data_IF_291515655121
#
_entry.id   IF_291515655121
#
_cell.length_a   1.000
_cell.length_b   1.000
_cell.length_c   1.000
_cell.angle_alpha   90.00
_cell.angle_beta   90.00
_cell.angle_gamma   90.00
#
_symmetry.space_group_name_H-M   'P 1'
#
loop_
_entity.id
_entity.type
_entity.pdbx_description
1 polymer ?
#
# COMPACT_ATOMS: atom_id res chain seq x y z
N UNK A 1 16.79 -4.96 0.43
CA UNK A 1 15.59 -3.91 0.33
C UNK A 1 15.16 -2.95 -0.57
N UNK A 2 14.63 -2.98 -1.65
CA UNK A 2 14.71 -2.22 -2.61
C UNK A 2 14.02 -1.02 -2.26
N UNK A 3 14.98 -0.14 -3.44
CA UNK A 3 14.29 1.29 -3.36
C UNK A 3 13.67 2.20 -3.01
N UNK A 4 11.84 1.14 -3.39
CA UNK A 4 10.56 1.61 -3.60
C UNK A 4 10.40 0.89 -2.29
N UNK A 5 10.23 0.05 -1.66
CA UNK A 5 9.85 -0.68 -0.23
C UNK A 5 10.26 0.21 0.83
N UNK A 6 9.17 -0.66 1.96
CA UNK A 6 9.19 0.10 3.50
C UNK A 6 9.90 -0.61 4.16
N UNK A 7 10.77 0.13 4.81
CA UNK A 7 11.73 -0.80 5.63
C UNK A 7 10.54 -1.46 7.17
N UNK A 8 11.19 -2.38 7.51
CA UNK A 8 10.36 -2.78 8.99
C UNK A 8 9.87 -1.77 9.78
N UNK A 9 11.03 -0.63 10.05
CA UNK A 9 10.50 -0.03 11.47
C UNK A 9 9.97 0.79 10.82
N UNK A 10 10.11 1.33 9.41
CA UNK A 10 8.73 2.66 8.66
C UNK A 10 7.24 1.65 8.80
N UNK A 11 7.53 0.13 8.69
CA UNK A 11 6.33 -0.34 8.70
C UNK A 11 5.86 -0.58 9.78
N UNK A 12 6.35 -0.47 11.26
CA UNK A 12 6.17 -0.55 12.56
C UNK A 12 5.11 0.42 12.65
N UNK A 13 5.78 1.39 12.22
CA UNK A 13 4.65 3.17 12.74
C UNK A 13 3.82 3.33 11.74
N UNK A 14 3.46 2.96 10.82
CA UNK A 14 2.05 2.86 9.73
C UNK A 14 1.10 1.66 9.95
N UNK A 15 1.74 0.56 10.21
CA UNK A 15 0.58 -0.45 10.58
C UNK A 15 -0.45 -0.44 11.30
N UNK A 16 -0.73 0.44 12.35
CA UNK A 16 -1.55 0.50 13.56
C UNK A 16 -2.82 1.39 12.62
N UNK A 17 -2.20 2.70 11.62
CA UNK A 17 -2.82 3.41 10.92
C UNK A 17 -3.75 2.79 10.34
N UNK A 18 -3.72 1.35 9.60
CA UNK A 18 -4.49 1.07 8.49
C UNK A 18 -5.43 0.19 8.88
N UNK A 19 -6.57 0.90 8.21
CA UNK A 19 -8.18 -0.37 8.77
C UNK A 19 -7.45 -1.89 8.97
N UNK A 20 -8.43 -2.51 9.50
CA UNK A 20 -8.61 -3.83 10.04
C UNK A 20 -8.19 -4.72 8.78
N UNK A 21 -7.15 -5.87 8.84
CA UNK A 21 -7.01 -6.65 7.30
C UNK A 21 -8.71 -7.22 7.66
N UNK A 22 -9.92 -7.61 6.69
CA UNK A 22 -10.74 -8.13 6.89
C UNK A 22 -10.77 -9.37 7.11
N UNK A 23 -11.63 -10.38 8.19
CA UNK A 23 -11.18 -11.26 8.83
C UNK A 23 -11.22 -12.81 7.55
N UNK A 24 -10.28 -13.56 7.99
CA UNK A 24 -10.37 -14.29 6.46
C UNK A 24 -11.26 -15.57 6.29
N UNK A 25 -12.74 -14.74 5.37
CA UNK A 25 -13.52 -15.39 5.28
C UNK A 25 -14.03 -15.18 3.35
N UNK A 26 -13.53 -15.99 2.78
CA UNK A 26 -13.03 -16.05 1.54
C UNK A 26 -11.90 -15.94 0.77
N UNK A 27 -11.62 -15.32 -0.28
CA UNK A 27 -10.57 -15.64 -0.60
C UNK A 27 -9.80 -14.63 0.24
N UNK A 28 -8.48 -15.34 0.47
CA UNK A 28 -7.24 -13.86 1.46
C UNK A 28 -7.23 -12.54 1.11
N UNK A 29 -6.97 -11.48 1.94
CA UNK A 29 -7.14 -10.17 1.49
C UNK A 29 -5.63 -10.17 1.19
N UNK A 30 -4.99 -9.80 0.24
CA UNK A 30 -3.72 -8.97 -0.06
C UNK A 30 -3.12 -8.08 1.05
N UNK A 31 -2.17 -8.60 1.07
CA UNK A 31 -1.03 -8.08 2.45
C UNK A 31 -1.03 -6.75 2.05
N UNK A 32 -1.48 -5.73 3.58
CA UNK A 32 -1.03 -4.12 3.16
C UNK A 32 0.05 -3.82 3.17
N UNK A 33 1.14 -4.16 3.41
CA UNK A 33 2.56 -4.06 3.52
C UNK A 33 2.64 -4.45 1.57
N UNK A 34 2.25 -4.97 1.61
CA UNK A 34 2.85 -5.51 -0.16
C UNK A 34 2.03 -4.72 -1.32
N UNK A 35 0.74 -4.43 -0.73
CA UNK A 35 0.16 -3.61 -1.96
C UNK A 35 0.69 -1.69 -1.27
N UNK A 36 0.62 -1.50 -0.33
CA UNK A 36 1.53 -0.40 0.33
C UNK A 36 2.65 -0.18 -0.51
N UNK A 37 3.96 -1.10 -0.77
CA UNK A 37 4.98 -1.08 -1.09
C UNK A 37 4.53 -0.68 -3.17
N UNK A 38 3.56 -1.55 -3.31
CA UNK A 38 3.18 -1.17 -5.16
C UNK A 38 2.63 0.23 -5.09
N UNK A 39 1.91 0.69 -3.70
CA UNK A 39 1.40 2.51 -4.03
C UNK A 39 2.13 3.59 -4.36
N UNK A 40 3.59 2.75 -3.36
CA UNK A 40 4.56 3.97 -2.80
C UNK A 40 6.10 3.46 -4.43
N UNK A 41 5.32 2.55 -4.74
CA UNK A 41 6.35 2.26 -6.37
C UNK A 41 5.76 3.29 -7.26
N UNK A 42 4.38 3.08 -7.67
CA UNK A 42 3.76 4.15 -8.73
C UNK A 42 4.35 5.65 -8.50
N UNK A 43 3.92 6.16 -6.86
CA UNK A 43 3.61 7.90 -6.70
C UNK A 43 5.13 8.00 -6.37
N UNK A 44 6.73 7.05 -6.66
CA UNK A 44 7.84 7.43 -6.85
C UNK A 44 8.61 7.27 -7.96
N UNK A 45 7.76 6.93 -9.06
CA UNK A 45 7.92 6.37 -10.49
C UNK A 45 7.15 7.28 -11.50
N UNK A 46 6.24 7.12 -10.81
CA UNK A 46 4.95 8.34 -11.98
C UNK A 46 4.74 7.37 -13.18
N UNK A 47 4.71 5.87 -13.02
CA UNK A 47 4.54 5.15 -14.14
C UNK A 47 2.64 4.67 -14.26
N UNK A 48 2.71 4.53 -15.53
CA UNK A 48 0.76 3.99 -15.37
C UNK A 48 0.98 2.75 -14.34
N UNK A 49 -0.71 2.60 -13.90
CA UNK A 49 -0.87 1.36 -13.17
C UNK A 49 -0.86 0.15 -13.80
N UNK A 50 -0.98 -0.17 -15.35
CA UNK A 50 -0.64 -1.21 -15.90
C UNK A 50 0.68 -1.87 -15.89
N UNK A 51 1.88 -0.80 -15.49
CA UNK A 51 3.46 -1.01 -15.23
C UNK A 51 3.70 -1.72 -14.27
N UNK A 52 2.53 -1.63 -13.27
CA UNK A 52 3.50 -2.14 -11.45
C UNK A 52 3.93 -3.43 -11.48
N UNK A 53 4.84 -3.92 -10.80
CA UNK A 53 5.42 -5.28 -10.59
C UNK A 53 4.49 -6.05 -10.26
N UNK A 54 3.85 -7.27 -11.05
CA UNK A 54 3.33 -8.51 -10.38
C UNK A 54 3.80 -8.70 -8.60
N UNK A 55 4.72 -9.04 -8.57
CA UNK A 55 5.41 -8.86 -7.21
C UNK A 55 4.23 -8.07 -6.21
N UNK A 56 3.23 -6.74 -6.54
CA UNK A 56 3.14 -5.74 -5.41
C UNK A 56 1.41 -6.39 -5.41
N UNK A 57 0.81 -7.58 -5.86
CA UNK A 57 0.11 -7.76 -6.20
C UNK A 57 -1.02 -7.32 -7.68
N UNK A 58 -1.86 -7.72 -7.84
CA UNK A 58 -3.18 -7.12 -9.15
C UNK A 58 -3.06 -5.67 -9.01
N UNK A 59 -2.96 -5.27 -10.30
CA UNK A 59 -3.12 -3.84 -10.35
C UNK A 59 -4.32 -3.59 -9.93
N UNK A 60 -5.25 -4.01 -10.35
CA UNK A 60 -6.88 -3.94 -10.00
C UNK A 60 -7.18 -3.89 -8.55
N UNK A 61 -6.37 -4.60 -7.67
CA UNK A 61 -6.30 -4.60 -6.08
C UNK A 61 -5.66 -3.61 -5.55
N UNK A 62 -4.61 -3.08 -6.06
CA UNK A 62 -3.81 -1.82 -5.73
C UNK A 62 -4.56 -0.58 -6.14
N UNK A 63 -4.51 -0.31 -7.18
CA UNK A 63 -5.25 0.80 -7.26
C UNK A 63 -6.36 1.04 -7.08
N UNK A 64 -7.36 -0.37 -6.80
CA UNK A 64 -8.79 0.25 -6.26
C UNK A 64 -8.65 0.50 -4.45
N UNK A 65 -7.76 -0.18 -3.72
CA UNK A 65 -7.15 0.18 -2.30
C UNK A 65 -6.51 1.40 -2.48
N UNK A 66 -5.57 2.03 -3.47
CA UNK A 66 -5.26 3.69 -3.49
C UNK A 66 -6.29 4.38 -3.42
N UNK A 67 -7.29 3.86 -4.09
CA UNK A 67 -8.52 5.24 -4.23
C UNK A 67 -9.41 5.54 -2.56
N UNK A 68 -9.98 3.95 -2.63
CA UNK A 68 -10.63 4.05 -0.80
C UNK A 68 -9.80 4.56 -0.06
N UNK A 69 -8.44 4.22 -0.20
CA UNK A 69 -7.52 4.91 1.45
C UNK A 69 -7.43 6.09 0.93
N UNK A 70 -7.27 7.23 -0.53
CA UNK A 70 -7.16 8.32 -0.59
C UNK A 70 -8.22 9.05 -0.01
N UNK A 71 -9.71 8.52 -0.05
CA UNK A 71 -10.96 8.55 -0.31
C UNK A 71 -11.37 8.76 1.42
N UNK A 72 -10.35 7.59 2.17
CA UNK A 72 -10.61 7.45 3.69
C UNK A 72 -9.53 8.41 4.03
N UNK A 73 -8.89 8.98 3.73
CA UNK A 73 -7.53 9.89 4.58
C UNK A 73 -6.89 9.31 5.20
N UNK A 74 -7.10 7.54 4.97
CA UNK A 74 -5.96 6.35 5.58
C UNK A 74 -4.59 6.97 4.77
N UNK A 75 -4.46 6.87 3.65
CA UNK A 75 -3.06 6.97 2.64
C UNK A 75 -2.38 8.34 3.29
N UNK A 76 -2.86 9.36 3.14
CA UNK A 76 -2.71 10.50 3.73
C UNK A 76 -1.89 10.86 5.01
N UNK A 77 -3.13 10.28 5.70
CA UNK A 77 -2.26 9.82 7.28
C UNK A 77 -0.87 8.80 7.13
N UNK A 78 -1.03 7.86 6.59
CA UNK A 78 0.21 7.33 6.42
C UNK A 78 1.43 7.56 5.70
N UNK A 79 1.41 8.82 4.90
CA UNK A 79 2.37 9.97 4.16
C UNK A 79 2.89 11.02 5.26
N UNK A 80 1.56 11.49 5.78
CA UNK A 80 2.75 12.30 6.96
C UNK A 80 3.08 11.42 7.90
N UNK A 81 3.08 10.11 8.43
CA UNK A 81 3.91 9.42 9.68
C UNK A 81 5.46 9.23 8.57
N UNK A 82 5.80 8.51 7.46
CA UNK A 82 6.56 8.42 6.70
C UNK A 82 7.71 9.24 6.47
N UNK A 83 7.19 11.27 6.37
CA UNK A 83 7.19 12.65 6.29
C UNK A 83 8.44 12.93 7.54
N UNK A 84 7.75 12.24 8.71
CA UNK A 84 7.91 13.19 9.87
C UNK A 84 9.27 12.26 10.50
#
# INVERSE_FOLDING_TARGET
MRRFELTDAQWEQIAPLLPAQKPRTGRPAEDHRQVLNGMLWILRTGAPWEDLPARYGAVGTVSSRFYRWRKAGVFDRVLQRLQA
#
